data_IF_044232160182
#
_entry.id   IF_044232160182
#
_cell.length_a   1.000
_cell.length_b   1.000
_cell.length_c   1.000
_cell.angle_alpha   90.00
_cell.angle_beta   90.00
_cell.angle_gamma   90.00
#
_symmetry.space_group_name_H-M   'P 1'
#
loop_
_entity.id
_entity.type
_entity.pdbx_description
1 polymer ?
2 water ?
#
# COMPACT_ATOMS: atom_id res chain seq x y z
N UNK A 1 -28.46 5.59 -4.55
CA UNK A 1 -27.06 6.00 -4.68
C UNK A 1 -26.20 5.71 -3.43
N UNK A 2 -24.92 6.07 -3.51
CA UNK A 2 -23.97 5.84 -2.41
C UNK A 2 -22.98 6.99 -2.21
N UNK A 3 -21.84 6.67 -1.59
CA UNK A 3 -20.77 7.63 -1.38
C UNK A 3 -20.08 7.93 -2.71
N UNK A 4 -20.16 6.99 -3.65
CA UNK A 4 -19.36 7.04 -4.87
C UNK A 4 -17.86 7.15 -4.57
N UNK A 5 -17.37 6.24 -3.73
CA UNK A 5 -15.94 6.18 -3.43
C UNK A 5 -15.19 6.03 -4.75
N UNK A 6 -14.24 6.94 -5.00
CA UNK A 6 -13.52 6.87 -6.27
C UNK A 6 -12.29 5.93 -6.22
N UNK A 7 -12.16 5.04 -7.20
CA UNK A 7 -10.97 4.21 -7.29
C UNK A 7 -9.85 5.00 -7.94
N UNK A 8 -8.71 5.14 -7.26
CA UNK A 8 -7.55 5.76 -7.91
C UNK A 8 -6.47 4.73 -8.23
N UNK A 9 -6.02 4.75 -9.47
CA UNK A 9 -5.01 3.81 -9.92
C UNK A 9 -3.62 4.40 -9.74
N UNK A 10 -3.54 5.64 -9.27
CA UNK A 10 -2.26 6.33 -9.21
C UNK A 10 -2.33 7.65 -8.47
N UNK A 11 -1.27 7.96 -7.71
CA UNK A 11 -1.17 9.25 -7.00
C UNK A 11 -1.17 10.41 -7.99
N UNK A 12 -0.67 10.16 -9.19
CA UNK A 12 -0.79 11.12 -10.27
C UNK A 12 -2.25 11.58 -10.53
N UNK A 13 -3.25 10.74 -10.26
CA UNK A 13 -4.63 11.21 -10.43
C UNK A 13 -4.97 12.40 -9.51
N UNK A 14 -4.30 12.51 -8.38
CA UNK A 14 -4.67 13.56 -7.44
C UNK A 14 -4.42 14.96 -7.99
N UNK A 15 -3.58 15.04 -9.01
CA UNK A 15 -3.23 16.31 -9.63
C UNK A 15 -4.42 16.98 -10.34
N UNK A 16 -5.45 16.21 -10.66
CA UNK A 16 -6.60 16.74 -11.37
C UNK A 16 -7.87 16.75 -10.54
N UNK A 17 -7.72 16.47 -9.25
CA UNK A 17 -8.85 16.43 -8.34
C UNK A 17 -9.25 17.84 -7.93
N UNK A 18 -10.45 17.98 -7.33
CA UNK A 18 -10.94 19.28 -6.82
C UNK A 18 -9.95 19.95 -5.87
N UNK A 19 -9.94 21.27 -5.82
CA UNK A 19 -8.95 22.02 -5.02
C UNK A 19 -9.42 22.34 -3.60
N UNK A 20 -10.73 22.28 -3.38
CA UNK A 20 -11.27 22.38 -2.04
C UNK A 20 -12.46 21.45 -1.94
N UNK A 21 -12.21 20.25 -1.43
CA UNK A 21 -13.21 19.20 -1.45
C UNK A 21 -12.82 18.06 -0.52
N UNK A 22 -13.80 17.26 -0.13
CA UNK A 22 -13.55 15.99 0.53
C UNK A 22 -14.07 14.89 -0.39
N UNK A 23 -13.15 14.06 -0.87
CA UNK A 23 -13.45 13.05 -1.87
C UNK A 23 -12.98 11.69 -1.36
N UNK A 24 -13.94 10.77 -1.13
CA UNK A 24 -13.55 9.44 -0.67
C UNK A 24 -12.94 8.68 -1.84
N UNK A 25 -11.81 8.01 -1.57
CA UNK A 25 -11.06 7.28 -2.58
C UNK A 25 -10.72 5.89 -2.08
N UNK A 26 -10.24 5.06 -3.00
CA UNK A 26 -9.71 3.75 -2.66
C UNK A 26 -8.55 3.49 -3.60
N UNK A 27 -7.50 2.83 -3.12
CA UNK A 27 -6.36 2.50 -3.97
C UNK A 27 -5.69 1.26 -3.46
N UNK A 28 -4.99 0.56 -4.34
CA UNK A 28 -4.26 -0.65 -3.96
C UNK A 28 -2.78 -0.38 -4.18
N UNK A 29 -1.95 -0.80 -3.23
CA UNK A 29 -0.52 -0.50 -3.28
C UNK A 29 0.19 -1.30 -2.21
N UNK A 30 1.51 -1.46 -2.36
CA UNK A 30 2.30 -2.15 -1.35
C UNK A 30 2.63 -1.20 -0.20
N UNK A 31 2.61 -1.70 1.04
CA UNK A 31 3.03 -0.88 2.18
C UNK A 31 4.54 -0.71 2.08
N UNK A 32 5.03 0.53 2.07
CA UNK A 32 6.48 0.76 1.99
C UNK A 32 7.14 1.37 3.24
N UNK A 33 6.40 2.15 4.02
CA UNK A 33 6.97 2.66 5.26
C UNK A 33 5.95 2.90 6.36
N UNK A 34 6.44 2.87 7.59
CA UNK A 34 5.66 3.25 8.76
C UNK A 34 6.49 4.22 9.59
N UNK A 35 5.86 5.30 10.04
CA UNK A 35 6.52 6.19 11.00
C UNK A 35 5.58 6.50 12.12
N UNK A 36 5.96 6.10 13.33
CA UNK A 36 5.20 6.44 14.53
C UNK A 36 6.04 7.23 15.56
N UNK A 37 5.69 8.50 15.74
CA UNK A 37 6.32 9.32 16.77
C UNK A 37 5.29 9.64 17.87
N UNK A 38 5.31 10.86 18.41
CA UNK A 38 4.33 11.22 19.43
C UNK A 38 3.28 12.20 18.93
N UNK A 39 3.62 12.95 17.88
CA UNK A 39 2.67 13.88 17.30
C UNK A 39 2.10 13.35 15.99
N UNK A 40 2.87 12.48 15.35
CA UNK A 40 2.52 12.00 14.02
C UNK A 40 2.57 10.48 13.86
N UNK A 41 1.72 10.00 12.96
CA UNK A 41 1.72 8.61 12.52
C UNK A 41 1.47 8.56 11.01
N UNK A 42 2.44 8.05 10.27
CA UNK A 42 2.43 8.12 8.81
C UNK A 42 2.61 6.75 8.18
N UNK A 43 1.80 6.45 7.16
CA UNK A 43 1.92 5.21 6.41
C UNK A 43 2.30 5.49 4.95
N UNK A 44 3.39 4.89 4.50
CA UNK A 44 3.81 5.10 3.13
C UNK A 44 3.37 3.94 2.27
N UNK A 45 2.89 4.26 1.08
CA UNK A 45 2.47 3.23 0.14
C UNK A 45 3.05 3.48 -1.22
N UNK A 46 3.39 2.41 -1.91
CA UNK A 46 3.75 2.57 -3.29
C UNK A 46 3.16 1.52 -4.20
N UNK A 47 3.09 1.96 -5.44
CA UNK A 47 2.49 1.28 -6.53
C UNK A 47 3.61 0.88 -7.50
N UNK A 48 4.66 1.71 -7.54
CA UNK A 48 5.89 1.40 -8.26
C UNK A 48 5.81 1.55 -9.78
N UNK A 49 4.87 2.36 -10.25
CA UNK A 49 4.87 2.74 -11.66
C UNK A 49 6.17 3.50 -11.90
N UNK A 50 6.74 3.35 -13.08
CA UNK A 50 7.96 4.09 -13.38
C UNK A 50 7.61 5.46 -13.97
N UNK A 55 10.36 1.25 -8.59
CA UNK A 55 10.68 2.62 -8.95
C UNK A 55 10.78 3.53 -7.71
N UNK A 56 9.78 4.38 -7.47
CA UNK A 56 9.79 5.22 -6.26
C UNK A 56 8.76 4.81 -5.19
N UNK A 57 9.23 4.59 -3.96
CA UNK A 57 8.39 4.19 -2.83
C UNK A 57 7.69 5.39 -2.17
N UNK A 58 6.61 5.13 -1.43
CA UNK A 58 5.89 6.19 -0.71
C UNK A 58 5.27 7.27 -1.63
N UNK A 59 4.71 6.87 -2.76
CA UNK A 59 3.95 7.79 -3.61
C UNK A 59 2.72 8.28 -2.84
N UNK A 60 2.11 7.38 -2.06
CA UNK A 60 0.95 7.73 -1.26
C UNK A 60 1.39 7.87 0.19
N UNK A 61 1.00 8.97 0.82
CA UNK A 61 1.23 9.15 2.25
C UNK A 61 -0.12 9.30 2.94
N UNK A 62 -0.45 8.32 3.78
CA UNK A 62 -1.72 8.35 4.48
C UNK A 62 -1.46 8.73 5.93
N UNK A 63 -2.30 9.62 6.45
CA UNK A 63 -2.05 10.19 7.76
C UNK A 63 -3.09 9.69 8.74
N UNK A 64 -2.61 9.26 9.91
CA UNK A 64 -3.45 8.91 11.05
C UNK A 64 -3.22 9.95 12.13
N UNK A 65 -3.99 11.03 12.10
CA UNK A 65 -3.77 12.15 13.02
C UNK A 65 -4.28 11.83 14.43
N UNK A 66 -3.65 12.44 15.43
CA UNK A 66 -4.02 12.20 16.83
C UNK A 66 -3.44 13.25 17.79
N UNK A 67 -4.24 13.67 18.76
CA UNK A 67 -3.80 14.69 19.72
C UNK A 67 -3.63 14.12 21.13
N UNK A 68 -4.58 13.29 21.54
CA UNK A 68 -4.62 12.77 22.90
C UNK A 68 -3.67 11.60 23.15
N UNK A 69 -3.71 11.09 24.37
CA UNK A 69 -3.02 9.86 24.73
C UNK A 69 -3.80 8.71 24.13
N UNK A 70 -5.13 8.79 24.26
CA UNK A 70 -6.01 7.75 23.78
C UNK A 70 -5.85 7.57 22.29
N UNK A 71 -5.81 8.70 21.58
CA UNK A 71 -5.58 8.68 20.14
C UNK A 71 -4.25 7.97 19.90
N UNK A 72 -3.22 8.50 20.55
CA UNK A 72 -1.87 7.96 20.45
C UNK A 72 -1.85 6.44 20.62
N UNK A 73 -2.60 5.92 21.60
CA UNK A 73 -2.70 4.48 21.80
C UNK A 73 -3.37 3.81 20.63
N UNK A 74 -4.51 4.36 20.21
CA UNK A 74 -5.24 3.77 19.11
C UNK A 74 -4.31 3.64 17.90
N UNK A 75 -3.57 4.70 17.60
CA UNK A 75 -2.68 4.71 16.45
C UNK A 75 -1.68 3.58 16.59
N UNK A 76 -1.20 3.41 17.80
CA UNK A 76 -0.19 2.41 18.05
C UNK A 76 -0.78 1.01 17.91
N UNK A 77 -1.95 0.80 18.49
CA UNK A 77 -2.61 -0.50 18.38
C UNK A 77 -2.85 -0.84 16.89
N UNK A 78 -3.33 0.13 16.12
CA UNK A 78 -3.46 -0.03 14.68
C UNK A 78 -2.17 -0.47 13.96
N UNK A 79 -1.07 0.27 14.15
CA UNK A 79 0.21 -0.12 13.55
C UNK A 79 0.59 -1.55 13.92
N UNK A 80 0.38 -1.88 15.19
CA UNK A 80 0.75 -3.18 15.75
C UNK A 80 0.05 -4.36 15.04
N UNK A 81 -1.24 -4.20 14.76
CA UNK A 81 -2.00 -5.25 14.10
C UNK A 81 -1.58 -5.39 12.64
N UNK A 82 -1.32 -4.25 11.99
CA UNK A 82 -0.89 -4.22 10.60
C UNK A 82 0.44 -4.95 10.43
N UNK A 83 1.40 -4.64 11.30
CA UNK A 83 2.67 -5.36 11.30
C UNK A 83 2.52 -6.86 11.62
N UNK A 84 1.61 -7.21 12.53
CA UNK A 84 1.41 -8.62 12.86
C UNK A 84 0.81 -9.37 11.68
N UNK A 85 -0.09 -8.72 10.96
CA UNK A 85 -0.71 -9.37 9.83
C UNK A 85 0.36 -9.71 8.80
N UNK A 86 1.31 -8.80 8.61
CA UNK A 86 2.33 -8.94 7.57
C UNK A 86 3.59 -9.57 8.11
N UNK A 87 3.51 -10.06 9.35
CA UNK A 87 4.66 -10.64 10.04
C UNK A 87 5.86 -9.71 10.16
N UNK A 88 5.59 -8.41 10.27
CA UNK A 88 6.64 -7.45 10.55
C UNK A 88 6.75 -7.33 12.06
N UNK A 89 7.93 -7.61 12.62
CA UNK A 89 8.05 -7.61 14.07
C UNK A 89 8.43 -6.24 14.62
N UNK A 90 7.87 -5.92 15.78
CA UNK A 90 8.04 -4.61 16.39
C UNK A 90 8.72 -4.72 17.75
N UNK A 91 9.38 -3.64 18.18
CA UNK A 91 9.91 -3.61 19.55
C UNK A 91 8.76 -3.75 20.54
N UNK A 92 9.09 -4.12 21.77
CA UNK A 92 8.06 -4.35 22.78
C UNK A 92 7.40 -3.04 23.19
N UNK A 93 6.09 -3.12 23.41
CA UNK A 93 5.34 -2.02 24.00
C UNK A 93 6.12 -1.44 25.20
N UNK A 94 6.57 -2.32 26.09
CA UNK A 94 7.20 -1.91 27.34
C UNK A 94 8.69 -1.56 27.19
N UNK A 95 9.15 -1.41 25.95
CA UNK A 95 10.56 -1.11 25.70
C UNK A 95 10.80 0.34 25.28
N UNK A 102 8.63 5.12 19.40
CA UNK A 102 8.94 5.58 18.05
C UNK A 102 9.16 4.38 17.14
N UNK A 103 8.46 4.36 16.02
CA UNK A 103 8.58 3.25 15.09
C UNK A 103 8.99 3.81 13.75
N UNK A 104 10.07 3.26 13.19
CA UNK A 104 10.58 3.71 11.91
C UNK A 104 10.85 2.52 11.01
N UNK A 105 10.04 2.39 9.96
CA UNK A 105 10.16 1.27 9.03
C UNK A 105 10.24 1.81 7.61
N UNK A 106 11.32 1.50 6.91
CA UNK A 106 11.49 2.04 5.57
C UNK A 106 11.79 0.95 4.57
N UNK A 107 11.41 1.19 3.31
CA UNK A 107 11.65 0.22 2.24
C UNK A 107 11.14 -1.17 2.65
N UNK A 108 10.01 -1.22 3.33
CA UNK A 108 9.43 -2.50 3.74
C UNK A 108 9.45 -3.54 2.61
N UNK A 109 9.16 -3.11 1.38
CA UNK A 109 9.09 -4.02 0.22
C UNK A 109 10.39 -4.78 -0.14
N UNK A 110 11.53 -4.29 0.33
CA UNK A 110 12.79 -4.99 0.06
C UNK A 110 12.83 -6.27 0.89
N UNK A 111 12.07 -6.28 1.98
CA UNK A 111 12.00 -7.46 2.83
C UNK A 111 10.71 -8.21 2.69
N UNK A 112 9.59 -7.51 2.56
CA UNK A 112 8.33 -8.23 2.71
C UNK A 112 7.30 -8.30 1.60
N UNK A 113 6.88 -7.20 0.99
CA UNK A 113 5.75 -7.31 0.03
C UNK A 113 4.41 -7.43 0.77
N UNK A 114 3.84 -6.26 1.05
CA UNK A 114 2.65 -6.14 1.86
C UNK A 114 1.51 -5.45 1.08
N UNK A 115 0.75 -6.26 0.36
CA UNK A 115 -0.32 -5.77 -0.48
C UNK A 115 -1.45 -5.29 0.40
N UNK A 116 -2.04 -4.16 0.02
CA UNK A 116 -3.00 -3.48 0.87
C UNK A 116 -4.02 -2.79 0.00
N UNK A 117 -5.28 -2.94 0.37
CA UNK A 117 -6.33 -2.16 -0.25
C UNK A 117 -6.76 -1.13 0.78
N UNK A 118 -6.61 0.15 0.42
CA UNK A 118 -6.93 1.24 1.33
C UNK A 118 -8.13 2.12 0.92
N UNK A 119 -8.93 2.48 1.91
CA UNK A 119 -9.95 3.51 1.74
C UNK A 119 -9.51 4.79 2.46
N UNK A 120 -9.34 5.87 1.70
CA UNK A 120 -8.95 7.14 2.31
C UNK A 120 -9.86 8.30 1.91
N UNK A 121 -9.74 9.39 2.66
CA UNK A 121 -10.38 10.64 2.33
C UNK A 121 -9.31 11.58 1.76
N UNK A 122 -9.35 11.76 0.45
CA UNK A 122 -8.67 12.87 -0.17
C UNK A 122 -9.36 14.13 0.34
N UNK A 123 -8.57 15.01 0.95
CA UNK A 123 -9.06 16.23 1.56
C UNK A 123 -8.13 17.38 1.15
N UNK A 124 -8.65 18.38 0.43
CA UNK A 124 -7.78 19.41 -0.15
C UNK A 124 -8.23 20.85 0.07
N UNK A 125 -7.25 21.75 0.10
CA UNK A 125 -7.46 23.16 0.42
C UNK A 125 -6.28 23.94 -0.16
N UNK A 126 -6.59 25.00 -0.92
CA UNK A 126 -5.57 25.86 -1.53
C UNK A 126 -4.53 25.11 -2.37
N UNK A 127 -4.97 24.13 -3.16
CA UNK A 127 -4.07 23.36 -4.01
C UNK A 127 -3.28 22.28 -3.29
N UNK A 128 -3.54 22.13 -1.99
CA UNK A 128 -2.83 21.16 -1.18
C UNK A 128 -3.79 20.09 -0.70
N UNK A 129 -3.33 18.85 -0.63
CA UNK A 129 -4.22 17.76 -0.25
C UNK A 129 -3.61 16.78 0.75
N UNK A 130 -4.48 16.16 1.53
CA UNK A 130 -4.07 15.18 2.53
C UNK A 130 -4.96 13.96 2.43
N UNK A 131 -4.36 12.80 2.65
CA UNK A 131 -5.10 11.55 2.67
C UNK A 131 -5.26 11.02 4.09
N UNK A 132 -6.49 10.99 4.59
CA UNK A 132 -6.76 10.36 5.87
C UNK A 132 -7.30 8.94 5.73
N UNK A 133 -6.75 8.01 6.49
CA UNK A 133 -7.13 6.61 6.40
C UNK A 133 -8.56 6.42 6.94
N UNK A 134 -9.33 5.52 6.33
CA UNK A 134 -10.64 5.14 6.86
C UNK A 134 -10.75 3.64 7.06
N UNK A 135 -10.07 2.90 6.19
CA UNK A 135 -9.96 1.46 6.33
C UNK A 135 -8.70 1.00 5.62
N UNK A 136 -8.19 -0.17 6.01
CA UNK A 136 -7.13 -0.82 5.26
C UNK A 136 -7.34 -2.32 5.32
N UNK A 137 -7.28 -2.96 4.16
CA UNK A 137 -7.42 -4.41 4.06
C UNK A 137 -6.09 -5.01 3.67
N UNK A 138 -5.38 -5.61 4.63
CA UNK A 138 -4.16 -6.30 4.17
C UNK A 138 -4.57 -7.48 3.31
N UNK A 139 -3.89 -7.67 2.18
CA UNK A 139 -4.11 -8.84 1.33
C UNK A 139 -2.98 -9.84 1.53
N UNK A 140 -3.32 -11.12 1.55
CA UNK A 140 -2.31 -12.15 1.76
C UNK A 140 -1.61 -12.38 0.43
N UNK A 141 -0.30 -12.60 0.49
CA UNK A 141 0.47 -12.81 -0.72
C UNK A 141 -0.09 -14.05 -1.37
N UNK A 142 -0.45 -15.01 -0.51
CA UNK A 142 -1.15 -16.21 -0.91
C UNK A 142 -2.37 -15.88 -1.77
N UNK A 143 -3.25 -15.03 -1.26
CA UNK A 143 -4.42 -14.62 -2.03
C UNK A 143 -4.02 -13.88 -3.30
N UNK A 144 -3.17 -12.87 -3.16
CA UNK A 144 -2.85 -12.01 -4.29
C UNK A 144 -2.43 -12.84 -5.49
N UNK A 145 -1.66 -13.89 -5.22
CA UNK A 145 -1.17 -14.77 -6.26
C UNK A 145 -2.32 -15.55 -6.91
N UNK A 146 -3.26 -16.04 -6.11
CA UNK A 146 -4.49 -16.64 -6.65
C UNK A 146 -5.22 -15.66 -7.54
N UNK A 147 -5.72 -14.59 -6.93
CA UNK A 147 -6.43 -13.52 -7.65
C UNK A 147 -5.88 -13.20 -9.03
N UNK A 148 -4.55 -13.28 -9.17
CA UNK A 148 -3.85 -12.97 -10.42
C UNK A 148 -3.78 -14.19 -11.33
N UNK A 149 -3.32 -15.30 -10.77
CA UNK A 149 -3.29 -16.56 -11.50
C UNK A 149 -4.71 -16.98 -11.89
N UNK A 150 -5.63 -16.82 -10.95
CA UNK A 150 -7.03 -17.22 -11.11
C UNK A 150 -7.90 -16.18 -11.82
N UNK A 151 -8.62 -15.38 -11.04
CA UNK A 151 -9.65 -14.48 -11.58
C UNK A 151 -9.04 -13.38 -12.44
N UNK A 160 -19.88 -0.87 -2.18
CA UNK A 160 -19.55 -0.75 -3.59
C UNK A 160 -20.12 0.55 -4.16
N UNK A 161 -19.45 1.07 -5.17
CA UNK A 161 -19.90 2.28 -5.83
C UNK A 161 -19.69 2.15 -7.34
N UNK A 162 -20.37 3.00 -8.10
CA UNK A 162 -20.25 3.00 -9.55
C UNK A 162 -18.87 3.42 -10.03
N UNK A 163 -18.03 3.92 -9.12
CA UNK A 163 -16.73 4.44 -9.53
C UNK A 163 -15.57 3.50 -9.18
N UNK A 164 -15.93 2.28 -8.81
CA UNK A 164 -14.98 1.21 -8.61
C UNK A 164 -15.47 -0.02 -9.39
N UNK A 165 -14.73 -0.41 -10.42
CA UNK A 165 -15.01 -1.64 -11.14
C UNK A 165 -14.41 -2.83 -10.40
N UNK A 166 -15.08 -3.97 -10.48
CA UNK A 166 -14.64 -5.15 -9.74
C UNK A 166 -13.41 -5.76 -10.42
N UNK A 167 -12.82 -5.02 -11.35
CA UNK A 167 -11.57 -5.42 -11.98
C UNK A 167 -10.42 -4.46 -11.67
N UNK A 168 -10.75 -3.31 -11.10
CA UNK A 168 -9.75 -2.31 -10.76
C UNK A 168 -8.72 -2.89 -9.78
N UNK A 169 -9.18 -3.31 -8.61
CA UNK A 169 -8.30 -3.97 -7.64
C UNK A 169 -7.41 -4.99 -8.29
N UNK A 170 -8.04 -5.89 -9.02
CA UNK A 170 -7.35 -6.95 -9.73
C UNK A 170 -6.32 -6.38 -10.70
N UNK A 171 -6.73 -5.44 -11.54
CA UNK A 171 -5.79 -4.83 -12.46
C UNK A 171 -4.59 -4.25 -11.73
N UNK A 172 -4.87 -3.55 -10.63
CA UNK A 172 -3.81 -2.96 -9.81
C UNK A 172 -2.81 -4.03 -9.35
N UNK A 173 -3.30 -5.07 -8.69
CA UNK A 173 -2.43 -6.13 -8.23
C UNK A 173 -1.51 -6.61 -9.36
N UNK A 174 -2.09 -6.79 -10.54
CA UNK A 174 -1.35 -7.24 -11.72
C UNK A 174 -0.25 -6.23 -12.11
N UNK A 175 -0.59 -4.95 -12.11
CA UNK A 175 0.39 -3.90 -12.44
C UNK A 175 1.54 -3.81 -11.41
N UNK A 176 1.18 -3.72 -10.14
CA UNK A 176 2.16 -3.72 -9.09
C UNK A 176 3.20 -4.81 -9.36
N UNK A 177 2.73 -6.04 -9.54
CA UNK A 177 3.63 -7.16 -9.72
C UNK A 177 4.49 -7.07 -10.99
N UNK A 178 3.97 -6.45 -12.04
CA UNK A 178 4.77 -6.27 -13.23
C UNK A 178 5.87 -5.27 -12.98
N UNK A 179 5.52 -4.15 -12.36
CA UNK A 179 6.52 -3.15 -12.03
C UNK A 179 7.61 -3.76 -11.15
N UNK A 180 7.18 -4.66 -10.27
CA UNK A 180 8.04 -5.38 -9.35
C UNK A 180 9.01 -6.22 -10.17
N UNK A 181 8.50 -6.81 -11.24
CA UNK A 181 9.32 -7.66 -12.09
C UNK A 181 10.39 -6.84 -12.77
N UNK A 182 10.02 -5.65 -13.24
CA UNK A 182 10.96 -4.77 -13.93
C UNK A 182 12.01 -4.13 -13.00
N UNK A 183 11.72 -4.08 -11.70
CA UNK A 183 12.70 -3.62 -10.71
C UNK A 183 13.68 -4.73 -10.38
N UNK A 184 13.18 -5.96 -10.37
CA UNK A 184 14.02 -7.12 -10.12
C UNK A 184 15.11 -7.25 -11.18
N UNK A 185 14.73 -7.11 -12.45
CA UNK A 185 15.68 -7.15 -13.55
C UNK A 185 16.73 -6.07 -13.39
N UNK A 186 16.27 -4.88 -13.03
CA UNK A 186 17.12 -3.69 -13.04
C UNK A 186 18.14 -3.73 -11.92
N UNK A 187 19.40 -3.58 -12.32
CA UNK A 187 20.54 -3.77 -11.43
C UNK A 187 20.73 -2.65 -10.40
N UNK A 188 20.52 -1.42 -10.84
CA UNK A 188 20.64 -0.26 -9.95
C UNK A 188 19.49 -0.14 -8.93
N UNK A 189 18.70 -1.21 -8.81
CA UNK A 189 17.56 -1.24 -7.89
C UNK A 189 17.78 -2.27 -6.79
N UNK A 190 17.61 -1.84 -5.55
CA UNK A 190 17.90 -2.73 -4.43
C UNK A 190 16.81 -3.78 -4.27
N UNK A 191 15.73 -3.63 -5.02
CA UNK A 191 14.69 -4.62 -4.92
C UNK A 191 14.97 -5.88 -5.76
N UNK A 192 14.88 -7.03 -5.11
CA UNK A 192 15.13 -8.32 -5.75
C UNK A 192 14.25 -9.38 -5.08
N UNK A 193 13.61 -10.24 -5.88
CA UNK A 193 12.71 -11.26 -5.32
C UNK A 193 13.39 -12.15 -4.28
N UNK A 194 14.65 -12.53 -4.54
CA UNK A 194 15.44 -13.42 -3.67
C UNK A 194 15.70 -12.88 -2.27
N UNK A 195 15.85 -11.56 -2.15
CA UNK A 195 16.15 -10.94 -0.86
C UNK A 195 14.94 -10.92 0.08
N UNK A 196 13.78 -11.31 -0.43
CA UNK A 196 12.56 -11.36 0.39
C UNK A 196 12.63 -12.43 1.47
N UNK A 197 12.32 -12.04 2.70
CA UNK A 197 12.33 -12.95 3.81
C UNK A 197 11.41 -14.15 3.60
N UNK A 198 10.56 -14.11 2.58
CA UNK A 198 9.54 -15.16 2.45
C UNK A 198 9.51 -15.87 1.09
N UNK A 199 10.60 -15.71 0.33
CA UNK A 199 10.74 -16.36 -0.97
C UNK A 199 10.42 -17.88 -0.93
N UNK A 200 9.16 -18.23 -1.17
CA UNK A 200 8.77 -19.63 -1.29
C UNK A 200 9.18 -20.11 -2.66
N UNK A 201 8.78 -21.34 -2.98
CA UNK A 201 8.91 -21.88 -4.32
C UNK A 201 7.70 -21.45 -5.16
N UNK A 202 6.58 -21.19 -4.49
CA UNK A 202 5.40 -20.68 -5.17
C UNK A 202 5.67 -19.32 -5.76
N UNK A 203 6.33 -18.46 -4.98
CA UNK A 203 6.64 -17.13 -5.45
C UNK A 203 7.57 -17.22 -6.65
N UNK A 204 8.58 -18.08 -6.53
CA UNK A 204 9.50 -18.36 -7.63
C UNK A 204 8.76 -18.64 -8.93
N UNK A 205 7.88 -19.65 -8.89
CA UNK A 205 7.18 -20.14 -10.08
C UNK A 205 6.11 -19.17 -10.55
N UNK A 206 5.48 -18.47 -9.61
CA UNK A 206 4.55 -17.41 -9.96
C UNK A 206 5.32 -16.36 -10.78
N UNK A 207 6.39 -15.83 -10.18
CA UNK A 207 7.28 -14.89 -10.85
C UNK A 207 7.63 -15.35 -12.25
N UNK A 208 8.14 -16.57 -12.35
CA UNK A 208 8.51 -17.16 -13.63
C UNK A 208 7.34 -17.20 -14.63
N UNK A 209 6.14 -17.51 -14.15
CA UNK A 209 4.97 -17.54 -15.03
C UNK A 209 4.67 -16.16 -15.59
N UNK A 210 4.59 -15.18 -14.69
CA UNK A 210 4.25 -13.82 -15.08
C UNK A 210 5.36 -13.25 -15.94
N UNK A 211 6.57 -13.74 -15.72
CA UNK A 211 7.71 -13.32 -16.50
C UNK A 211 7.65 -14.00 -17.85
N UNK A 212 6.75 -14.96 -18.00
CA UNK A 212 6.56 -15.62 -19.28
C UNK A 212 5.36 -15.08 -20.05
N UNK A 213 4.58 -14.22 -19.41
CA UNK A 213 3.48 -13.53 -20.07
C UNK A 213 3.97 -12.22 -20.67
N UNK A 214 4.93 -12.35 -21.58
CA UNK A 214 5.47 -11.22 -22.31
C UNK A 214 5.39 -11.66 -23.75
N UNK A 215 5.64 -12.94 -23.97
CA UNK A 215 5.22 -13.55 -25.21
C UNK A 215 3.71 -13.48 -25.09
#
# INVERSE_FOLDING_TARGET
SHKNRIFVSSSKDFEGYPSKAIVPVQFVALLTSIHLTETKCLLGFSNFERRGDQSQEDQYLIKLKFKDRGSERLARITISLLCQYFDIELPDLDSDSGASPTVILRDIHLERLCFSSCKALYVSKHGNYTLFLEDIKPLDLVSVISTISTKSTNSSKHSSSELISECDLNNSLVDIFNNLIEMNRDEKNRFKFVKLIHYDIELKKFVQDQQKVLSQKSKAAAINPFFVPNRLG
#
